data_IF_042216882865
#
_entry.id   IF_042216882865
#
_cell.length_a   1.000
_cell.length_b   1.000
_cell.length_c   1.000
_cell.angle_alpha   90.00
_cell.angle_beta   90.00
_cell.angle_gamma   90.00
#
_symmetry.space_group_name_H-M   'P 1'
#
loop_
_entity.id
_entity.type
_entity.pdbx_description
1 polymer ?
#
# COMPACT_ATOMS: atom_id res chain seq x y z
N UNK A 1 2.22 -7.48 23.52
CA UNK A 1 1.52 -6.40 24.31
C UNK A 1 0.76 -5.81 22.73
N UNK A 2 1.13 -5.64 22.06
CA UNK A 2 0.78 -4.94 20.74
C UNK A 2 -0.54 -5.49 20.28
N UNK A 3 -1.03 -6.52 20.24
CA UNK A 3 -2.33 -7.31 20.30
C UNK A 3 -3.50 -6.84 21.17
N UNK A 4 -3.23 -6.90 22.27
CA UNK A 4 -3.63 -6.05 23.84
C UNK A 4 -4.45 -5.04 23.52
N UNK A 5 -3.28 -4.37 23.15
CA UNK A 5 -3.61 -3.10 22.89
C UNK A 5 -4.56 -2.47 21.93
N UNK A 6 -4.43 -3.39 20.65
CA UNK A 6 -5.36 -3.58 19.80
C UNK A 6 -6.65 -3.38 20.30
N UNK A 7 -6.97 -4.39 20.69
CA UNK A 7 -8.29 -5.30 21.27
C UNK A 7 -9.03 -4.30 22.40
N UNK A 8 -8.10 -3.32 23.11
CA UNK A 8 -8.33 -2.62 24.20
C UNK A 8 -9.04 -1.34 23.36
N UNK A 9 -8.24 -0.70 22.39
CA UNK A 9 -8.46 0.16 21.45
C UNK A 9 -9.91 -0.23 20.78
N UNK A 10 -10.41 -1.06 20.32
CA UNK A 10 -10.93 -2.31 19.86
C UNK A 10 -12.60 -1.75 20.48
N UNK A 11 -12.39 -1.86 21.70
CA UNK A 11 -13.49 -1.88 22.57
C UNK A 11 -13.63 -0.73 22.51
N UNK A 12 -13.35 0.53 22.20
CA UNK A 12 -13.38 2.02 22.05
C UNK A 12 -14.48 2.53 21.02
N UNK A 13 -14.32 1.71 19.93
CA UNK A 13 -15.22 1.87 18.95
C UNK A 13 -16.92 1.39 19.14
N UNK A 14 -17.44 2.52 18.82
CA UNK A 14 -19.35 2.41 19.24
C UNK A 14 -19.76 1.59 17.52
N UNK A 15 -21.15 1.28 17.97
CA UNK A 15 -21.31 0.38 16.35
C UNK A 15 -21.86 2.03 15.83
N UNK A 16 -21.81 3.00 15.87
CA UNK A 16 -22.27 4.53 15.64
C UNK A 16 -21.20 4.13 14.63
N UNK A 17 -19.50 4.57 15.07
CA UNK A 17 -18.37 4.83 14.22
C UNK A 17 -18.57 3.60 13.08
N UNK A 18 -18.52 2.07 13.75
CA UNK A 18 -18.03 1.65 12.74
C UNK A 18 -19.74 1.65 11.36
N UNK A 19 -20.27 2.02 11.63
CA UNK A 19 -21.13 2.33 10.58
C UNK A 19 -21.17 3.62 9.30
N UNK A 20 -20.41 4.32 10.23
CA UNK A 20 -19.98 5.73 9.83
C UNK A 20 -18.52 5.47 8.98
N UNK A 21 -17.89 4.57 9.66
CA UNK A 21 -16.53 3.95 8.66
C UNK A 21 -17.03 3.10 7.68
N UNK A 22 -18.28 2.91 7.70
CA UNK A 22 -18.83 1.73 5.99
C UNK A 22 -19.24 2.79 5.31
N UNK A 23 -19.97 4.08 5.78
CA UNK A 23 -20.72 5.19 4.85
C UNK A 23 -19.55 5.57 3.65
N UNK A 24 -17.87 5.91 4.67
CA UNK A 24 -16.71 6.40 4.10
C UNK A 24 -16.11 5.27 3.22
N UNK A 25 -16.18 4.01 3.78
CA UNK A 25 -15.23 2.92 2.69
C UNK A 25 -16.27 2.81 1.00
N UNK A 26 -17.45 3.10 1.47
CA UNK A 26 -18.77 3.56 0.08
C UNK A 26 -18.18 4.62 -0.65
N UNK A 27 -18.09 5.81 -0.09
CA UNK A 27 -17.29 6.96 -0.80
C UNK A 27 -16.63 6.94 -1.56
N UNK A 28 -15.28 6.04 -0.31
CA UNK A 28 -13.90 5.93 -1.05
C UNK A 28 -13.98 4.60 -2.27
N UNK A 29 -14.73 3.97 -2.14
CA UNK A 29 -15.10 2.93 -3.31
C UNK A 29 -15.16 3.61 -4.76
N UNK A 30 -16.40 4.12 -4.38
CA UNK A 30 -16.76 4.78 -5.72
C UNK A 30 -16.44 5.99 -6.17
N UNK A 31 -15.27 7.01 -5.79
CA UNK A 31 -14.47 7.70 -6.09
C UNK A 31 -13.20 6.77 -6.93
N UNK A 32 -12.49 5.61 -6.61
CA UNK A 32 -11.67 5.04 -7.32
C UNK A 32 -12.80 4.46 -8.94
N UNK A 33 -13.74 3.56 -8.69
CA UNK A 33 -14.84 3.47 -9.20
C UNK A 33 -14.76 4.82 -11.07
N UNK A 34 -15.07 5.65 -10.68
CA UNK A 34 -15.10 6.70 -11.61
C UNK A 34 -13.82 7.73 -11.69
N UNK A 35 -12.58 7.36 -11.06
CA UNK A 35 -11.27 7.36 -11.73
C UNK A 35 -10.59 6.48 -12.63
N UNK A 36 -11.29 5.24 -12.20
CA UNK A 36 -10.96 4.05 -13.20
C UNK A 36 -11.43 4.37 -14.96
N UNK A 37 -12.46 5.05 -14.99
CA UNK A 37 -13.05 5.77 -16.17
C UNK A 37 -12.04 6.40 -16.76
N UNK A 38 -10.76 6.71 -16.30
CA UNK A 38 -10.01 7.74 -17.15
C UNK A 38 -8.73 6.92 -16.91
N UNK A 39 -8.51 6.16 -16.09
CA UNK A 39 -7.22 5.13 -16.13
C UNK A 39 -7.41 3.97 -16.46
N UNK A 40 -6.60 2.95 -17.06
CA UNK A 40 -6.61 1.74 -16.69
C UNK A 40 -6.25 1.44 -14.75
N UNK A 41 -5.39 2.05 -14.84
CA UNK A 41 -4.57 1.47 -13.32
C UNK A 41 -4.19 2.70 -12.72
N UNK A 42 -4.01 2.62 -11.44
CA UNK A 42 -3.40 3.69 -10.58
C UNK A 42 -2.03 3.28 -10.03
N UNK A 43 -0.90 3.96 -9.73
CA UNK A 43 0.44 3.48 -10.06
C UNK A 43 1.15 4.53 -8.37
N UNK A 44 1.47 4.41 -7.60
CA UNK A 44 1.60 4.78 -6.07
C UNK A 44 3.11 4.11 -5.93
N UNK A 45 4.14 4.64 -4.60
CA UNK A 45 5.16 3.73 -4.08
C UNK A 45 4.02 2.58 -3.58
N UNK A 46 4.62 1.59 -3.31
CA UNK A 46 3.98 0.77 -2.34
C UNK A 46 4.16 0.99 -0.89
N UNK A 47 5.63 1.34 -0.22
CA UNK A 47 5.81 2.28 1.06
C UNK A 47 6.31 3.45 0.70
N UNK A 48 5.83 4.34 1.74
CA UNK A 48 6.76 5.93 1.50
C UNK A 48 8.19 5.60 1.91
N UNK A 49 8.75 4.72 2.26
CA UNK A 49 9.79 4.51 2.81
C UNK A 49 10.60 3.33 2.31
N UNK A 50 11.89 2.90 2.95
CA UNK A 50 12.56 1.52 2.67
C UNK A 50 12.54 1.01 3.80
N UNK A 51 13.41 0.05 3.74
CA UNK A 51 13.16 -1.12 5.38
C UNK A 51 14.11 -0.22 6.02
N UNK A 52 13.29 -0.31 7.49
CA UNK A 52 14.28 0.12 8.66
C UNK A 52 14.41 -0.74 9.87
N UNK A 53 15.71 -0.40 10.34
CA UNK A 53 16.18 -1.16 11.00
C UNK A 53 15.00 -1.91 12.31
N UNK A 54 15.38 -2.80 12.63
CA UNK A 54 14.32 -4.21 13.59
C UNK A 54 14.23 -3.07 14.59
N UNK A 55 12.89 -3.28 14.95
CA UNK A 55 12.57 -2.54 16.62
C UNK A 55 12.38 -0.91 16.59
N UNK A 56 12.22 -0.44 14.91
CA UNK A 56 12.04 0.78 14.70
C UNK A 56 10.54 1.14 14.92
N UNK A 57 9.96 1.76 15.90
CA UNK A 57 7.91 2.45 15.74
C UNK A 57 8.10 3.17 15.17
N UNK A 58 8.96 4.21 15.06
CA UNK A 58 8.59 4.95 14.20
C UNK A 58 9.19 5.61 12.63
N UNK A 59 9.08 5.80 11.73
CA UNK A 59 9.69 6.51 10.41
C UNK A 59 9.54 8.06 10.05
N UNK A 60 10.41 8.55 9.35
CA UNK A 60 10.35 9.70 8.75
C UNK A 60 10.05 9.58 7.79
N UNK A 61 8.92 10.08 7.07
CA UNK A 61 8.72 10.15 5.86
C UNK A 61 8.88 11.48 4.99
N UNK A 62 8.11 11.38 3.33
CA UNK A 62 8.23 13.07 2.97
C UNK A 62 8.43 14.14 3.73
N UNK A 63 8.45 15.61 3.74
CA UNK A 63 8.63 16.78 3.94
C UNK A 63 8.89 16.66 5.64
N UNK A 64 9.93 15.51 5.64
CA UNK A 64 10.54 15.20 7.26
C UNK A 64 9.22 15.08 8.40
N UNK A 65 8.53 14.49 7.85
CA UNK A 65 7.19 14.30 8.96
C UNK A 65 7.63 12.71 9.83
N UNK A 66 7.41 12.92 10.92
CA UNK A 66 7.35 11.71 11.90
C UNK A 66 6.16 11.00 11.87
N UNK A 67 6.10 9.87 11.60
CA UNK A 67 4.99 8.84 11.73
C UNK A 67 5.40 7.94 12.38
N UNK A 68 4.01 7.15 13.26
CA UNK A 68 3.79 5.77 13.70
C UNK A 68 3.99 4.78 12.67
N UNK A 69 4.90 3.68 12.73
CA UNK A 69 5.23 2.75 11.52
C UNK A 69 3.85 2.09 11.37
N UNK A 70 2.97 1.46 11.60
CA UNK A 70 1.77 1.08 11.68
C UNK A 70 0.79 2.07 10.65
N UNK A 71 0.96 3.49 11.10
CA UNK A 71 0.06 4.28 10.46
C UNK A 71 0.78 4.53 8.73
N UNK A 72 2.43 4.74 8.66
CA UNK A 72 3.38 5.00 7.59
C UNK A 72 2.86 3.40 6.84
N UNK A 73 2.90 2.71 7.11
CA UNK A 73 3.04 1.40 5.96
C UNK A 73 1.60 0.94 5.52
N UNK A 74 0.94 1.80 6.04
CA UNK A 74 -0.75 1.32 5.39
C UNK A 74 -1.26 2.61 4.36
N UNK A 75 -0.08 3.83 4.71
CA UNK A 75 -0.78 5.36 4.14
C UNK A 75 -1.02 5.27 2.31
N UNK A 76 0.10 3.52 2.03
CA UNK A 76 -0.92 3.52 0.10
C UNK A 76 -0.88 2.03 0.54
N UNK A 77 -0.86 1.16 0.97
CA UNK A 77 -1.65 -0.20 1.02
C UNK A 77 -2.73 -0.55 1.55
N UNK A 78 -3.03 0.40 2.29
CA UNK A 78 -4.62 0.13 2.95
C UNK A 78 -5.66 0.88 1.94
N UNK A 79 -5.38 1.88 1.14
CA UNK A 79 -6.64 2.13 0.33
C UNK A 79 -6.93 0.89 -0.38
N UNK A 80 -6.45 -0.02 -1.43
CA UNK A 80 -7.27 -0.84 -2.35
C UNK A 80 -7.61 -1.86 -1.47
N UNK A 81 -7.01 -2.06 -0.29
CA UNK A 81 -7.85 -3.07 0.75
C UNK A 81 -8.97 -2.72 1.38
N UNK A 82 -8.94 -1.44 1.64
CA UNK A 82 -10.57 -0.93 1.98
C UNK A 82 -11.50 -0.84 1.12
N UNK A 83 -10.79 -0.12 -0.34
CA UNK A 83 -11.74 -0.03 -1.56
C UNK A 83 -12.24 -1.54 -2.25
N UNK A 84 -11.54 -2.46 -1.80
CA UNK A 84 -11.88 -3.50 -2.32
C UNK A 84 -11.64 -3.80 -3.90
N UNK A 85 -9.80 -3.36 -3.58
CA UNK A 85 -9.44 -3.38 -5.34
C UNK A 85 -8.17 -4.68 -5.48
N UNK A 86 -7.90 -5.18 -6.52
CA UNK A 86 -6.63 -5.71 -6.58
C UNK A 86 -5.30 -4.40 -6.87
N UNK A 87 -4.54 -5.44 -5.83
CA UNK A 87 -2.90 -4.88 -6.03
C UNK A 87 -2.07 -5.32 -6.54
N UNK A 88 -0.91 -4.91 -7.11
CA UNK A 88 0.44 -5.65 -7.44
C UNK A 88 1.35 -4.45 -6.99
N UNK A 89 2.56 -5.43 -6.36
CA UNK A 89 3.56 -4.40 -6.03
C UNK A 89 4.85 -4.97 -6.87
N UNK A 90 5.65 -4.38 -7.40
CA UNK A 90 6.52 -4.54 -8.07
C UNK A 90 7.83 -3.82 -7.39
N UNK A 91 8.96 -4.68 -7.78
CA UNK A 91 10.28 -3.83 -7.20
C UNK A 91 11.09 -3.08 -8.46
N UNK A 92 11.12 -2.09 -8.29
CA UNK A 92 11.84 -0.60 -8.97
C UNK A 92 12.62 -0.35 -9.02
N UNK A 93 13.45 -0.79 -8.17
CA UNK A 93 14.84 0.08 -7.61
C UNK A 93 15.28 -0.73 -6.56
N UNK A 94 16.36 -0.07 -6.18
CA UNK A 94 16.97 0.01 -4.60
C UNK A 94 17.13 1.75 -4.26
N UNK A 95 17.36 2.04 -3.32
CA UNK A 95 17.77 3.40 -2.68
C UNK A 95 19.06 3.56 -2.49
N UNK A 96 19.58 4.89 -2.14
CA UNK A 96 20.97 4.82 -2.19
C UNK A 96 21.86 3.65 -1.19
N UNK A 97 20.95 3.43 -0.16
CA UNK A 97 21.52 2.48 0.89
C UNK A 97 21.62 0.65 0.39
N UNK A 98 20.99 0.37 -0.87
CA UNK A 98 20.82 -0.63 -1.52
C UNK A 98 19.48 -1.39 -0.96
N UNK A 99 18.58 -0.90 -0.21
CA UNK A 99 17.64 -1.37 0.06
C UNK A 99 16.05 -1.49 -1.11
N UNK A 100 15.80 -2.39 -1.24
CA UNK A 100 14.38 -2.36 -2.47
C UNK A 100 13.90 -1.48 -2.25
N UNK A 101 13.44 -1.14 -3.40
CA UNK A 101 11.99 0.16 -3.76
C UNK A 101 11.14 -0.26 -4.10
N UNK A 102 9.79 -0.43 -4.05
CA UNK A 102 8.36 -1.12 -4.63
C UNK A 102 7.83 0.08 -5.02
N UNK A 103 6.89 -0.51 -6.62
CA UNK A 103 5.52 0.51 -6.90
C UNK A 103 4.43 -0.63 -6.81
N UNK A 104 3.47 0.28 -6.42
CA UNK A 104 1.95 -0.73 -6.02
C UNK A 104 1.43 0.08 -7.62
N UNK A 105 0.23 -1.29 -7.74
CA UNK A 105 0.20 -0.86 -9.17
C UNK A 105 -1.20 -1.45 -8.40
N UNK A 106 -3.26 -0.39 -8.73
CA UNK A 106 -3.73 -0.83 -8.35
C UNK A 106 -4.89 -0.76 -9.69
N UNK A 107 -5.65 -1.92 -9.81
CA UNK A 107 -6.39 -2.44 -10.52
C UNK A 107 -7.75 -2.39 -10.13
N UNK A 108 -8.62 -2.46 -11.82
CA UNK A 108 -9.96 -1.96 -11.34
C UNK A 108 -10.68 -3.79 -10.88
N UNK A 109 -11.85 -3.50 -10.14
CA UNK A 109 -12.21 -4.72 -9.60
C UNK A 109 -12.53 -5.90 -10.40
N UNK A 110 -11.95 -7.15 -10.09
CA UNK A 110 -11.66 -8.45 -11.33
C UNK A 110 -10.98 -8.52 -12.47
N UNK A 111 -9.73 -7.49 -12.56
CA UNK A 111 -9.00 -6.87 -13.52
C UNK A 111 -7.70 -7.39 -12.99
N UNK A 112 -6.91 -8.63 -12.45
CA UNK A 112 -5.58 -8.55 -12.36
C UNK A 112 -5.32 -9.17 -13.50
N UNK A 113 -6.03 -9.55 -14.62
CA UNK A 113 -5.43 -10.15 -15.38
C UNK A 113 -4.32 -8.58 -16.27
N UNK A 114 -5.11 -7.18 -15.98
CA UNK A 114 -4.07 -6.40 -16.64
C UNK A 114 -3.02 -6.05 -16.01
N UNK A 115 -2.96 -6.15 -14.47
CA UNK A 115 -2.11 -6.28 -13.25
C UNK A 115 -0.94 -6.85 -13.97
N UNK A 116 -1.28 -8.01 -13.91
CA UNK A 116 -0.29 -8.95 -14.40
C UNK A 116 0.32 -8.91 -15.57
N UNK A 117 -0.35 -8.77 -16.90
CA UNK A 117 0.13 -8.62 -18.10
C UNK A 117 1.32 -6.71 -17.81
N UNK A 118 0.57 -5.74 -16.82
CA UNK A 118 1.78 -4.79 -16.83
C UNK A 118 2.69 -5.11 -16.20
N UNK A 119 2.55 -5.70 -15.25
CA UNK A 119 3.73 -6.44 -14.53
C UNK A 119 4.95 -7.42 -15.45
N UNK A 120 4.28 -8.48 -16.43
CA UNK A 120 5.44 -8.66 -17.30
C UNK A 120 5.98 -7.99 -17.98
N UNK A 121 5.05 -6.86 -18.70
CA UNK A 121 5.93 -5.95 -19.21
C UNK A 121 7.10 -5.16 -18.78
N UNK A 122 6.37 -4.58 -17.52
CA UNK A 122 7.36 -3.91 -16.61
C UNK A 122 8.74 -4.66 -16.56
N UNK A 123 8.58 -5.74 -16.23
CA UNK A 123 10.00 -7.03 -15.74
C UNK A 123 10.64 -7.59 -17.08
N UNK A 124 9.63 -7.60 -18.46
CA UNK A 124 10.73 -7.92 -19.66
C UNK A 124 11.37 -6.22 -19.88
N UNK A 125 11.32 -5.22 -19.52
CA UNK A 125 12.28 -4.21 -19.53
C UNK A 125 13.41 -3.56 -18.72
N UNK A 126 13.77 -4.53 -17.37
CA UNK A 126 14.23 -4.46 -16.44
C UNK A 126 14.65 -5.71 -15.52
N UNK A 127 15.45 -5.54 -15.24
CA UNK A 127 15.72 -6.67 -14.23
C UNK A 127 15.88 -6.53 -12.58
N UNK A 128 15.32 -5.56 -12.39
CA UNK A 128 15.24 -5.33 -10.77
C UNK A 128 14.80 -7.15 -10.12
N UNK A 129 13.60 -7.64 -10.47
CA UNK A 129 13.45 -8.92 -10.19
C UNK A 129 14.39 -9.89 -9.77
N UNK A 130 15.41 -9.76 -10.62
CA UNK A 130 16.61 -10.75 -10.90
C UNK A 130 17.34 -10.31 -9.80
N UNK A 131 17.64 -9.47 -9.18
CA UNK A 131 18.45 -9.26 -8.12
C UNK A 131 18.06 -9.84 -6.62
N UNK A 132 18.91 -10.49 -5.73
CA UNK A 132 19.15 -11.55 -4.73
C UNK A 132 19.63 -10.73 -3.85
N UNK A 133 19.05 -10.94 -2.43
CA UNK A 133 20.25 -9.67 -0.88
C UNK A 133 21.35 -11.28 -1.07
N UNK A 134 22.63 -10.87 -0.65
CA UNK A 134 23.34 -11.60 0.14
C UNK A 134 22.65 -12.42 1.11
N UNK A 135 22.51 -13.44 2.20
CA UNK A 135 22.21 -13.51 2.76
C UNK A 135 23.60 -14.20 3.89
#
# INVERSE_FOLDING_TARGET
EDVRTLLEMGEMYLATHYIQAQRYRSLLRREFLEGFRQVDVFVTPTLPFTATPCGATEVVIENNQTEDMLSAIMQFTGVPSLAGLPALSLPVGFDPDGLPVGMQVIGRPFDEATLFRLGHAYQGVTSWHTKSPRL
#
